data_IF_080828621326
#
_entry.id   IF_080828621326
#
_cell.length_a   1.000
_cell.length_b   1.000
_cell.length_c   1.000
_cell.angle_alpha   90.00
_cell.angle_beta   90.00
_cell.angle_gamma   90.00
#
_symmetry.space_group_name_H-M   'P 1'
#
loop_
_entity.id
_entity.type
_entity.pdbx_description
1 polymer ?
#
# COMPACT_ATOMS: atom_id res chain seq x y z
N UNK A 1 20.38 -15.39 -10.94
CA UNK A 1 19.10 -16.03 -9.59
C UNK A 1 18.77 -14.71 -8.86
N UNK A 2 17.41 -14.67 -8.67
CA UNK A 2 16.83 -13.43 -7.68
C UNK A 2 16.68 -14.10 -7.03
N UNK A 3 17.40 -13.17 -5.73
CA UNK A 3 17.99 -13.70 -4.57
C UNK A 3 16.21 -12.85 -3.44
N UNK A 4 15.57 -14.30 -3.50
CA UNK A 4 14.73 -14.57 -2.75
C UNK A 4 14.47 -12.97 -1.41
N UNK A 5 15.38 -13.56 -0.56
CA UNK A 5 15.18 -13.16 0.27
C UNK A 5 15.18 -11.30 -0.07
N UNK A 6 16.20 -10.49 -0.42
CA UNK A 6 16.81 -9.97 -0.83
C UNK A 6 15.29 -8.69 -1.42
N UNK A 7 14.31 -9.80 -2.49
CA UNK A 7 13.15 -9.55 -3.51
C UNK A 7 12.33 -9.28 -1.87
N UNK A 8 11.61 -10.32 -0.85
CA UNK A 8 10.83 -10.41 0.03
C UNK A 8 11.12 -8.69 1.44
N UNK A 9 12.67 -8.29 1.38
CA UNK A 9 12.72 -7.53 1.92
C UNK A 9 12.24 -6.52 1.61
N UNK A 10 12.81 -6.34 0.00
CA UNK A 10 12.28 -4.87 -0.20
C UNK A 10 10.71 -5.05 -0.44
N UNK A 11 10.52 -5.93 -1.22
CA UNK A 11 8.63 -5.54 -0.70
C UNK A 11 8.09 -5.13 0.76
N UNK A 12 8.57 -6.30 1.46
CA UNK A 12 8.52 -5.40 2.91
C UNK A 12 8.33 -3.70 2.91
N UNK A 13 9.56 -3.00 2.99
CA UNK A 13 10.29 -2.11 2.82
C UNK A 13 9.09 -1.24 2.40
N UNK A 14 8.69 -1.85 0.53
CA UNK A 14 7.75 -0.98 -0.01
C UNK A 14 6.25 -0.51 1.00
N UNK A 15 5.92 -1.72 1.37
CA UNK A 15 4.56 -2.13 1.98
C UNK A 15 4.48 -1.34 3.58
N UNK A 16 5.57 -1.14 3.93
CA UNK A 16 6.07 -0.28 5.03
C UNK A 16 5.92 1.44 4.84
N UNK A 17 6.22 1.75 3.46
CA UNK A 17 6.46 3.11 3.32
C UNK A 17 4.86 3.06 2.99
N UNK A 18 4.04 2.02 2.48
CA UNK A 18 2.90 2.43 1.48
C UNK A 18 1.73 2.61 2.92
N UNK A 19 2.02 1.91 4.07
CA UNK A 19 1.12 1.53 5.07
C UNK A 19 1.48 3.12 5.83
N UNK A 20 2.42 3.55 6.01
CA UNK A 20 2.65 4.78 6.08
C UNK A 20 2.01 6.23 5.23
N UNK A 21 1.95 6.13 4.18
CA UNK A 21 1.60 7.41 3.45
C UNK A 21 -0.18 7.29 3.23
N UNK A 22 -0.47 6.06 3.35
CA UNK A 22 -2.07 5.57 3.71
C UNK A 22 -2.47 6.36 5.19
N UNK A 23 -1.75 6.37 6.09
CA UNK A 23 -2.40 6.41 7.68
C UNK A 23 -2.45 7.72 7.33
N UNK A 24 -1.02 8.69 6.67
CA UNK A 24 -1.03 10.14 6.31
C UNK A 24 -2.25 11.04 5.82
N UNK A 25 -2.75 9.99 4.37
CA UNK A 25 -3.98 10.67 3.88
C UNK A 25 -5.24 10.09 4.58
N UNK A 26 -4.86 9.10 5.23
CA UNK A 26 -6.65 9.08 6.15
C UNK A 26 -6.34 10.08 7.44
N UNK A 27 -5.46 10.46 8.03
CA UNK A 27 -5.31 11.59 9.37
C UNK A 27 -5.78 12.87 8.53
N UNK A 28 -5.20 13.09 7.48
CA UNK A 28 -5.22 14.45 6.67
C UNK A 28 -6.96 14.70 5.85
N UNK A 29 -7.35 13.65 5.49
CA UNK A 29 -8.87 13.25 5.31
C UNK A 29 -9.83 13.55 6.61
N UNK A 30 -9.18 12.71 7.25
CA UNK A 30 -10.31 13.21 8.74
C UNK A 30 -9.96 14.49 9.35
N UNK A 31 -9.43 14.78 9.13
CA UNK A 31 -9.02 16.56 9.33
C UNK A 31 -9.99 17.69 8.53
N UNK A 32 -9.80 17.34 6.99
CA UNK A 32 -10.82 18.11 6.42
C UNK A 32 -12.24 18.05 6.64
N UNK A 33 -12.64 16.57 6.98
CA UNK A 33 -14.11 16.29 7.09
C UNK A 33 -14.03 17.15 8.57
N UNK A 34 -13.46 17.23 9.31
CA UNK A 34 -13.90 17.80 10.48
C UNK A 34 -14.16 19.75 10.23
N UNK A 35 -12.95 19.94 9.90
CA UNK A 35 -12.93 21.17 9.33
C UNK A 35 -13.74 21.96 8.18
N UNK A 36 -13.98 21.01 7.86
CA UNK A 36 -14.61 21.60 6.38
C UNK A 36 -16.07 20.77 5.42
N UNK A 37 -16.14 19.66 6.27
CA UNK A 37 -17.26 18.70 5.87
C UNK A 37 -16.46 17.92 4.74
N UNK A 38 -17.65 16.67 4.58
CA UNK A 38 -17.23 15.31 4.06
C UNK A 38 -17.02 15.57 2.76
N UNK A 39 -17.22 16.47 1.94
CA UNK A 39 -16.77 16.35 0.40
C UNK A 39 -15.36 17.01 0.41
N UNK A 40 -14.39 17.57 1.61
CA UNK A 40 -13.29 18.56 1.16
C UNK A 40 -12.16 17.21 0.86
N UNK A 41 -12.51 16.28 1.87
CA UNK A 41 -11.73 14.92 1.58
C UNK A 41 -11.48 14.52 0.45
N UNK A 42 -12.54 14.05 -0.20
CA UNK A 42 -12.87 13.87 -1.71
C UNK A 42 -11.26 13.39 -2.57
N UNK A 43 -10.93 14.73 -2.58
CA UNK A 43 -9.66 14.64 -3.28
C UNK A 43 -8.64 13.93 -2.79
N UNK A 44 -8.13 14.04 -1.18
CA UNK A 44 -7.34 13.08 -0.26
C UNK A 44 -7.67 12.12 -0.61
N UNK A 45 -8.81 11.64 -0.55
CA UNK A 45 -9.48 9.59 -0.56
C UNK A 45 -9.70 9.19 -1.83
N UNK A 46 -9.14 10.16 -2.66
CA UNK A 46 -9.21 9.20 -4.15
C UNK A 46 -7.35 8.97 -4.17
N UNK A 47 -6.23 9.83 -3.52
CA UNK A 47 -5.27 9.32 -3.53
C UNK A 47 -4.78 7.97 -2.43
N UNK A 48 -5.80 7.80 -1.85
CA UNK A 48 -6.16 6.95 -1.15
C UNK A 48 -6.47 5.05 -1.85
N UNK A 49 -6.99 5.57 -2.75
CA UNK A 49 -7.64 4.37 -3.38
C UNK A 49 -6.48 3.88 -4.45
N UNK A 50 -5.46 5.12 -5.29
CA UNK A 50 -4.58 4.06 -5.63
C UNK A 50 -2.93 3.19 -5.00
N UNK A 51 -3.28 3.65 -3.17
CA UNK A 51 -2.28 3.15 -2.32
C UNK A 51 -2.63 2.11 -2.49
N UNK A 52 -4.37 1.86 -1.96
CA UNK A 52 -5.05 0.55 -1.79
C UNK A 52 -4.95 -0.82 -3.30
N UNK A 53 -4.90 0.01 -4.26
CA UNK A 53 -4.59 -0.68 -5.64
C UNK A 53 -2.84 -1.53 -5.60
N UNK A 54 -2.20 -0.49 -5.55
CA UNK A 54 -0.93 -0.88 -4.97
C UNK A 54 -0.59 -2.42 -3.75
N UNK A 55 -1.03 -1.88 -3.27
CA UNK A 55 -1.16 -2.99 -1.76
C UNK A 55 -1.36 -4.45 -2.58
N UNK A 56 -2.55 -4.51 -2.90
CA UNK A 56 -3.83 -5.49 -3.73
C UNK A 56 -2.14 -5.94 -4.98
N UNK A 57 -1.46 -5.18 -5.38
CA UNK A 57 -0.41 -6.02 -6.42
C UNK A 57 0.66 -6.39 -6.02
N UNK A 58 1.16 -5.71 -4.77
CA UNK A 58 2.29 -6.26 -4.05
C UNK A 58 1.53 -7.52 -3.20
N UNK A 59 0.02 -7.90 -2.56
CA UNK A 59 -0.04 -9.39 -2.48
C UNK A 59 0.13 -9.84 -3.14
N UNK A 60 -0.41 -9.81 -4.58
CA UNK A 60 -0.57 -10.31 -5.64
C UNK A 60 0.93 -11.33 -6.26
N UNK A 61 2.12 -9.93 -6.30
CA UNK A 61 3.41 -10.58 -6.10
C UNK A 61 4.31 -11.16 -5.55
N UNK A 62 3.63 -10.96 -4.34
CA UNK A 62 3.99 -11.72 -3.17
C UNK A 62 3.62 -13.51 -2.74
N UNK A 63 2.45 -13.41 -3.15
CA UNK A 63 1.77 -14.87 -3.54
C UNK A 63 2.07 -15.44 -4.79
N UNK A 64 2.95 -14.82 -5.79
CA UNK A 64 3.56 -15.30 -6.76
C UNK A 64 4.68 -15.84 -6.98
N UNK A 65 5.64 -14.88 -5.82
CA UNK A 65 7.33 -15.47 -5.26
C UNK A 65 7.21 -16.67 -4.36
N UNK A 66 6.01 -16.83 -3.53
CA UNK A 66 5.94 -17.99 -2.86
C UNK A 66 5.47 -18.67 -3.57
N UNK A 67 4.64 -18.97 -4.81
CA UNK A 67 4.31 -20.31 -5.67
C UNK A 67 5.67 -20.88 -5.84
N UNK A 68 6.36 -19.72 -6.43
CA UNK A 68 7.94 -20.41 -7.42
C UNK A 68 8.87 -21.00 -6.42
N UNK A 69 8.50 -21.50 -5.01
CA UNK A 69 9.08 -22.30 -4.23
C UNK A 69 8.71 -23.55 -4.13
N UNK A 70 7.52 -23.88 -4.80
CA UNK A 70 7.00 -24.98 -4.39
C UNK A 70 7.36 -26.08 -5.67
N UNK A 71 8.16 -25.90 -6.67
CA UNK A 71 8.37 -26.92 -7.40
C UNK A 71 9.96 -27.25 -7.40
N UNK A 72 10.25 -27.46 -5.61
CA UNK A 72 11.84 -28.13 -5.26
C UNK A 72 11.29 -29.46 -5.15
#
# INVERSE_FOLDING_TARGET
MIDKRETMKQLIKTMQVSAEEIMNITDLASKDIEENGPNCAVGGLCRLDEHLEEIAAMLSATRSINRMRTER
#
